data_IF_311495404102
#
_entry.id   IF_311495404102
#
_cell.length_a   1.000
_cell.length_b   1.000
_cell.length_c   1.000
_cell.angle_alpha   90.00
_cell.angle_beta   90.00
_cell.angle_gamma   90.00
#
_symmetry.space_group_name_H-M   'P 1'
#
loop_
_entity.id
_entity.type
_entity.pdbx_description
1 polymer ?
#
# COMPACT_ATOMS: atom_id res chain seq x y z
N UNK A 1 11.78 -11.11 -27.66
CA UNK A 1 11.56 -9.84 -26.92
C UNK A 1 11.47 -10.16 -25.50
N UNK A 2 12.62 -9.07 -24.73
CA UNK A 2 12.40 -9.17 -23.01
C UNK A 2 11.29 -8.93 -22.53
N UNK A 3 10.96 -9.70 -21.59
CA UNK A 3 9.50 -9.43 -21.29
C UNK A 3 9.46 -9.00 -19.64
N UNK A 4 9.00 -8.20 -18.99
CA UNK A 4 9.01 -8.05 -17.74
C UNK A 4 7.36 -8.05 -17.28
N UNK A 5 7.29 -8.94 -16.44
CA UNK A 5 5.87 -9.01 -15.95
C UNK A 5 5.61 -8.37 -14.81
N UNK A 6 4.87 -7.55 -14.55
CA UNK A 6 4.40 -6.41 -13.09
C UNK A 6 2.98 -7.37 -12.63
N UNK A 7 3.08 -8.09 -11.57
CA UNK A 7 2.07 -9.03 -10.67
C UNK A 7 1.43 -7.86 -9.50
N UNK A 8 0.36 -7.74 -9.91
CA UNK A 8 -0.52 -7.29 -9.00
C UNK A 8 -2.22 -8.09 -8.43
N UNK A 9 -2.75 -8.04 -7.51
CA UNK A 9 -4.23 -9.21 -7.43
C UNK A 9 -5.33 -7.90 -6.47
N UNK A 10 -4.61 -6.93 -5.89
CA UNK A 10 -5.48 -6.04 -5.11
C UNK A 10 -5.46 -4.92 -5.09
N UNK A 11 -6.07 -3.75 -4.76
CA UNK A 11 -5.84 -2.39 -4.93
C UNK A 11 -4.78 -2.01 -4.38
N UNK A 12 -3.97 -2.11 -3.18
CA UNK A 12 -2.79 -1.73 -2.51
C UNK A 12 -1.80 -1.98 -3.56
N UNK A 13 -1.67 -3.29 -4.00
CA UNK A 13 -0.62 -3.51 -5.20
C UNK A 13 -0.51 -3.07 -6.08
N UNK A 14 -1.63 -2.84 -6.62
CA UNK A 14 -2.09 -1.52 -7.65
C UNK A 14 -1.45 -0.58 -7.57
N UNK A 15 -1.99 0.45 -6.60
CA UNK A 15 -1.17 1.41 -6.21
C UNK A 15 0.37 1.83 -6.21
N UNK A 16 0.83 0.61 -5.46
CA UNK A 16 2.11 0.71 -5.41
C UNK A 16 3.20 0.46 -6.44
N UNK A 17 2.41 -0.51 -7.22
CA UNK A 17 2.82 -0.94 -8.74
C UNK A 17 2.85 -0.43 -9.50
N UNK A 18 1.89 0.84 -9.46
CA UNK A 18 1.62 1.77 -10.54
C UNK A 18 2.54 2.70 -11.12
N UNK A 19 3.60 2.87 -10.59
CA UNK A 19 4.62 3.88 -10.35
C UNK A 19 5.87 3.16 -10.84
N UNK A 20 6.13 1.79 -10.60
CA UNK A 20 7.06 1.46 -11.28
C UNK A 20 7.01 0.62 -12.28
N UNK A 21 5.51 0.24 -12.65
CA UNK A 21 5.08 0.04 -14.35
C UNK A 21 5.34 0.50 -15.14
N UNK A 22 4.99 2.53 -14.94
CA UNK A 22 5.18 3.60 -15.73
C UNK A 22 6.43 3.61 -15.76
N UNK A 23 7.27 3.36 -14.61
CA UNK A 23 8.98 4.01 -14.88
C UNK A 23 9.52 2.84 -15.58
N UNK A 24 8.86 1.55 -15.55
CA UNK A 24 9.60 0.56 -16.39
C UNK A 24 9.47 0.42 -17.60
N UNK A 25 8.16 0.62 -18.42
CA UNK A 25 7.64 1.27 -19.47
C UNK A 25 8.55 2.12 -19.74
N UNK A 26 8.70 2.91 -19.54
CA UNK A 26 9.52 4.39 -19.80
C UNK A 26 10.84 3.93 -20.20
N UNK A 27 11.51 3.18 -19.01
CA UNK A 27 12.83 2.54 -19.17
C UNK A 27 12.95 1.52 -20.45
N UNK A 28 12.14 0.70 -20.49
CA UNK A 28 12.55 -0.44 -21.31
C UNK A 28 11.41 -0.62 -22.74
N UNK A 29 10.26 0.39 -22.45
CA UNK A 29 9.81 0.57 -23.74
C UNK A 29 8.35 -0.33 -23.28
N UNK A 30 7.19 -0.24 -23.86
CA UNK A 30 5.78 -0.52 -23.70
C UNK A 30 5.76 -1.90 -23.73
N UNK A 31 6.40 -2.88 -25.27
CA UNK A 31 6.67 -4.47 -25.68
C UNK A 31 6.90 -4.63 -24.67
N UNK A 32 8.11 -4.36 -23.15
CA UNK A 32 8.87 -5.06 -22.71
C UNK A 32 7.90 -5.32 -21.59
N UNK A 33 6.93 -4.97 -21.34
CA UNK A 33 6.43 -4.85 -19.53
C UNK A 33 5.09 -4.99 -19.99
N UNK A 34 4.77 -5.85 -19.31
CA UNK A 34 3.35 -6.04 -19.01
C UNK A 34 3.04 -6.48 -17.78
N UNK A 35 1.38 -5.83 -17.81
CA UNK A 35 0.77 -5.81 -16.60
C UNK A 35 0.07 -7.27 -16.47
N UNK A 36 -0.14 -7.93 -15.19
CA UNK A 36 -0.28 -9.42 -14.78
C UNK A 36 -1.73 -9.00 -13.94
N UNK A 37 -2.98 -8.90 -14.11
CA UNK A 37 -4.01 -8.80 -13.31
C UNK A 37 -3.89 -10.54 -12.34
N UNK A 38 -4.13 -10.39 -11.39
CA UNK A 38 -4.14 -11.87 -10.56
C UNK A 38 -5.81 -12.44 -10.43
N UNK A 39 -6.90 -11.11 -10.42
CA UNK A 39 -7.91 -11.43 -10.50
C UNK A 39 -8.36 -11.61 -9.12
N UNK A 40 -7.91 -11.77 -8.22
CA UNK A 40 -7.68 -11.69 -6.75
C UNK A 40 -9.15 -10.79 -6.56
N UNK A 41 -9.00 -9.06 -6.58
CA UNK A 41 -10.00 -8.26 -6.36
C UNK A 41 -10.20 -7.52 -7.33
N UNK A 42 -11.38 -7.61 -8.18
CA UNK A 42 -12.02 -7.30 -9.29
C UNK A 42 -12.26 -5.70 -9.52
N UNK A 43 -13.07 -5.27 -8.75
CA UNK A 43 -14.10 -3.70 -8.73
C UNK A 43 -12.93 -2.76 -8.13
N UNK A 44 -12.06 -2.96 -6.99
CA UNK A 44 -11.80 -1.53 -6.41
C UNK A 44 -10.20 -2.11 -6.76
N UNK A 45 -9.31 -3.39 -7.26
CA UNK A 45 -8.00 -3.01 -8.26
C UNK A 45 -8.57 -2.39 -9.73
N UNK A 46 -9.43 -2.92 -10.36
CA UNK A 46 -9.96 -1.74 -11.69
C UNK A 46 -9.92 -0.28 -11.59
N UNK A 47 -10.74 0.14 -10.37
CA UNK A 47 -10.40 1.43 -10.31
C UNK A 47 -9.14 2.09 -10.03
N UNK A 48 -8.54 1.53 -8.97
CA UNK A 48 -7.21 2.05 -9.61
C UNK A 48 -6.54 1.64 -10.67
N UNK A 49 -6.40 0.95 -11.16
CA UNK A 49 -5.86 0.58 -12.21
C UNK A 49 -6.07 1.53 -13.57
N UNK A 50 -7.22 2.13 -13.66
CA UNK A 50 -8.12 3.52 -14.18
C UNK A 50 -7.58 4.69 -13.81
N UNK A 51 -7.46 4.98 -12.89
CA UNK A 51 -6.66 6.07 -12.32
C UNK A 51 -5.28 5.86 -12.53
N UNK A 52 -4.26 5.32 -12.87
CA UNK A 52 -2.99 5.81 -13.31
C UNK A 52 -3.10 5.12 -15.34
N UNK A 53 -4.24 4.93 -15.51
CA UNK A 53 -4.57 4.79 -16.84
C UNK A 53 -3.50 3.63 -17.74
N UNK A 54 -3.33 2.18 -16.48
CA UNK A 54 -3.01 1.21 -16.54
C UNK A 54 -4.07 0.02 -17.10
N UNK A 55 -3.72 -0.77 -18.51
CA UNK A 55 -4.49 -1.78 -18.99
C UNK A 55 -3.47 -3.11 -18.82
N UNK A 56 -4.23 -4.30 -18.03
CA UNK A 56 -3.85 -5.42 -18.22
C UNK A 56 -3.33 -5.73 -19.40
N UNK A 57 -2.10 -6.91 -19.77
CA UNK A 57 -1.92 -7.45 -20.43
C UNK A 57 -2.31 -8.78 -20.30
N UNK A 58 -2.39 -9.41 -19.36
CA UNK A 58 -3.34 -10.70 -18.64
C UNK A 58 -3.66 -10.42 -17.60
N UNK A 59 -5.12 -11.04 -17.43
CA UNK A 59 -6.11 -11.03 -16.42
C UNK A 59 -6.31 -12.50 -16.09
N UNK A 60 -5.79 -13.34 -14.83
CA UNK A 60 -5.96 -14.75 -14.41
C UNK A 60 -7.53 -14.64 -13.68
N UNK A 61 -7.21 -16.13 -14.02
CA UNK A 61 -8.89 -16.71 -13.05
C UNK A 61 -8.73 -17.22 -12.14
N UNK A 62 -7.96 -16.38 -11.31
CA UNK A 62 -7.63 -17.17 -10.07
C UNK A 62 -8.37 -17.15 -8.82
N UNK A 63 -9.49 -16.36 -8.24
CA UNK A 63 -10.94 -16.39 -7.87
C UNK A 63 -11.54 -17.15 -7.72
N UNK A 64 -12.32 -18.51 -6.47
CA UNK A 64 -12.87 -19.45 -6.52
C UNK A 64 -14.40 -18.75 -5.79
N UNK A 65 -15.32 -19.51 -5.86
CA UNK A 65 -16.47 -18.52 -5.16
C UNK A 65 -16.84 -19.32 -2.97
N UNK A 66 -15.59 -19.96 -3.15
CA UNK A 66 -15.52 -20.45 -1.48
C UNK A 66 -14.61 -19.40 -0.92
N UNK A 67 -14.04 -18.68 -1.67
CA UNK A 67 -12.63 -18.02 -1.38
C UNK A 67 -11.29 -18.74 -0.62
N UNK A 68 -11.09 -19.84 -0.16
CA UNK A 68 -10.51 -20.35 0.49
C UNK A 68 -8.83 -20.31 0.08
N UNK A 69 -8.73 -19.88 0.73
CA UNK A 69 -6.78 -19.51 0.33
C UNK A 69 -5.83 -20.62 0.09
N UNK A 70 -5.84 -21.36 0.54
CA UNK A 70 -5.83 -22.60 -0.51
C UNK A 70 -5.63 -22.87 -1.70
N UNK A 71 -7.15 -23.31 -2.15
CA UNK A 71 -8.01 -23.02 -3.79
C UNK A 71 -7.20 -21.85 -4.44
N UNK A 72 -7.13 -20.51 -3.71
CA UNK A 72 -6.80 -19.37 -4.17
C UNK A 72 -4.94 -19.47 -4.55
N UNK A 73 -4.10 -19.64 -3.69
CA UNK A 73 -2.70 -20.14 -3.53
C UNK A 73 -2.49 -21.33 -5.05
N UNK A 74 -3.28 -22.86 -4.91
CA UNK A 74 -3.04 -23.45 -6.20
C UNK A 74 -3.70 -22.89 -7.45
N UNK A 75 -4.67 -22.60 -7.78
CA UNK A 75 -4.59 -21.49 -8.91
C UNK A 75 -3.70 -20.69 -9.60
N UNK A 76 -3.81 -19.64 -8.60
CA UNK A 76 -2.12 -18.57 -8.56
C UNK A 76 -1.11 -19.08 -9.03
N UNK A 77 -0.88 -20.08 -8.34
CA UNK A 77 0.72 -21.19 -9.27
C UNK A 77 0.31 -21.74 -10.21
N UNK A 78 -0.84 -22.20 -10.66
CA UNK A 78 -0.73 -22.79 -11.99
C UNK A 78 -1.23 -22.32 -12.91
N UNK A 79 -2.19 -21.10 -12.56
CA UNK A 79 -1.97 -19.97 -14.07
C UNK A 79 -0.43 -19.49 -14.45
N UNK A 80 0.21 -18.66 -13.38
CA UNK A 80 1.61 -18.34 -13.36
C UNK A 80 2.29 -19.00 -13.98
N UNK A 81 2.48 -20.26 -13.83
CA UNK A 81 3.22 -21.53 -14.39
C UNK A 81 3.06 -21.73 -15.39
N UNK A 82 1.68 -21.95 -15.91
CA UNK A 82 1.56 -21.83 -17.20
C UNK A 82 1.97 -20.31 -18.09
N UNK A 83 1.62 -19.56 -17.63
CA UNK A 83 2.55 -17.96 -17.92
C UNK A 83 3.45 -18.05 -18.29
N UNK A 84 3.76 -18.18 -17.49
CA UNK A 84 5.21 -18.54 -17.22
C UNK A 84 6.56 -19.16 -18.51
N UNK A 85 5.39 -20.68 -18.56
CA UNK A 85 6.34 -21.57 -19.82
C UNK A 85 5.52 -20.87 -21.29
N UNK A 86 4.91 -19.93 -21.04
CA UNK A 86 4.43 -19.43 -22.66
C UNK A 86 5.29 -17.99 -22.73
N UNK A 87 6.02 -17.17 -21.82
CA UNK A 87 5.94 -15.79 -22.05
C UNK A 87 7.92 -15.96 -21.90
N UNK A 88 8.02 -16.94 -20.83
CA UNK A 88 9.24 -16.74 -20.86
C UNK A 88 10.35 -15.40 -19.58
N UNK A 89 9.46 -14.76 -18.94
CA UNK A 89 9.47 -13.47 -18.99
C UNK A 89 11.24 -13.44 -18.16
N UNK A 90 12.06 -12.13 -18.46
CA UNK A 90 13.00 -12.19 -18.06
C UNK A 90 13.17 -11.60 -16.62
N UNK A 91 12.09 -11.09 -15.93
CA UNK A 91 12.27 -10.65 -14.52
C UNK A 91 10.52 -10.55 -14.06
N UNK A 92 10.33 -10.54 -13.03
CA UNK A 92 8.99 -10.55 -12.32
C UNK A 92 8.89 -9.33 -10.91
N UNK A 93 8.15 -8.39 -11.29
CA UNK A 93 7.93 -7.65 -9.65
C UNK A 93 6.52 -8.14 -8.98
N UNK A 94 7.02 -8.13 -7.76
CA UNK A 94 5.99 -8.41 -6.85
C UNK A 94 5.99 -7.37 -5.93
N UNK A 95 4.78 -7.27 -5.46
CA UNK A 95 4.50 -6.03 -4.10
C UNK A 95 4.24 -6.94 -2.95
N UNK A 96 4.84 -6.35 -1.57
CA UNK A 96 4.13 -7.08 -0.06
C UNK A 96 3.63 -8.29 0.05
N UNK A 97 2.81 -8.56 0.73
CA UNK A 97 2.92 -9.78 0.99
C UNK A 97 1.56 -10.84 0.88
N UNK A 98 1.31 -10.17 -0.39
CA UNK A 98 -0.40 -11.34 -0.32
C UNK A 98 0.01 -12.39 -0.87
N UNK A 99 -0.93 -13.06 -0.97
CA UNK A 99 -1.09 -14.46 -1.95
C UNK A 99 -0.44 -14.48 -3.39
N UNK A 100 -0.79 -13.46 -3.85
CA UNK A 100 -0.68 -13.33 -5.30
C UNK A 100 0.77 -12.66 -5.33
N UNK A 101 1.20 -11.67 -4.35
CA UNK A 101 3.07 -11.35 -4.46
C UNK A 101 3.67 -12.88 -4.85
N UNK A 102 3.09 -14.16 -3.30
CA UNK A 102 3.62 -15.05 -3.09
C UNK A 102 3.69 -15.83 -3.58
N UNK A 103 3.20 -16.05 -4.35
CA UNK A 103 2.79 -16.95 -5.93
C UNK A 103 3.62 -16.50 -7.28
N UNK A 104 3.83 -15.25 -7.42
CA UNK A 104 4.61 -14.91 -8.41
C UNK A 104 6.11 -15.04 -8.25
N UNK A 105 6.18 -14.77 -6.66
CA UNK A 105 8.10 -15.03 -6.26
C UNK A 105 8.33 -16.01 -6.50
N UNK A 106 7.33 -17.64 -5.91
CA UNK A 106 7.47 -18.75 -6.06
C UNK A 106 7.35 -18.74 -7.76
N UNK A 107 6.99 -19.03 -8.12
CA UNK A 107 6.78 -19.45 -9.88
C UNK A 107 7.83 -18.78 -10.18
N UNK A 108 8.33 -17.66 -10.32
CA UNK A 108 9.82 -17.19 -10.59
C UNK A 108 11.01 -17.63 -10.21
N UNK A 109 10.67 -18.02 -9.11
CA UNK A 109 11.72 -18.94 -8.77
C UNK A 109 12.23 -20.52 -8.89
N UNK A 110 10.71 -20.91 -9.61
CA UNK A 110 10.61 -22.70 -10.25
C UNK A 110 11.46 -22.39 -11.77
N UNK A 111 10.62 -21.49 -12.42
CA UNK A 111 11.57 -20.91 -13.20
C UNK A 111 13.19 -20.31 -13.66
N UNK A 112 13.60 -19.90 -12.34
CA UNK A 112 14.55 -19.61 -12.65
C UNK A 112 14.86 -18.07 -12.93
N UNK A 113 13.58 -17.39 -12.70
CA UNK A 113 13.25 -16.10 -13.14
C UNK A 113 13.68 -14.93 -12.09
N UNK A 114 14.50 -14.27 -12.26
CA UNK A 114 14.64 -12.99 -11.33
C UNK A 114 13.32 -12.06 -11.07
N UNK A 115 13.40 -12.55 -9.41
CA UNK A 115 12.25 -11.69 -8.81
C UNK A 115 12.29 -10.23 -8.45
N UNK A 116 11.96 -9.49 -8.36
CA UNK A 116 11.93 -8.20 -7.50
C UNK A 116 10.97 -8.05 -6.52
N UNK A 117 10.90 -7.68 -5.47
CA UNK A 117 10.65 -8.00 -3.90
C UNK A 117 9.95 -6.20 -4.02
N UNK A 118 9.09 -5.26 -4.02
CA UNK A 118 8.57 -4.12 -3.85
C UNK A 118 8.36 -3.93 -2.30
N UNK A 119 8.23 -3.33 -1.49
CA UNK A 119 7.75 -3.08 0.19
C UNK A 119 8.08 -4.02 0.83
N UNK A 120 9.79 -4.65 0.38
CA UNK A 120 10.10 -6.09 1.24
C UNK A 120 10.75 -5.82 2.81
N UNK A 121 10.64 -6.52 3.53
CA UNK A 121 11.49 -6.37 4.95
C UNK A 121 10.61 -5.69 5.56
N UNK A 122 9.10 -5.31 5.54
CA UNK A 122 8.05 -5.27 6.76
C UNK A 122 7.99 -6.88 7.48
N UNK A 123 8.35 -6.43 8.83
CA UNK A 123 7.86 -7.17 9.93
C UNK A 123 6.68 -7.21 11.07
N UNK A 124 5.99 -8.36 11.55
CA UNK A 124 5.34 -8.21 12.90
C UNK A 124 6.17 -9.00 13.87
N UNK A 125 6.64 -9.87 13.38
CA UNK A 125 7.28 -10.57 14.02
C UNK A 125 6.25 -12.16 14.58
N UNK A 126 5.55 -11.90 13.94
CA UNK A 126 4.44 -12.86 14.56
C UNK A 126 3.50 -13.16 13.03
N UNK A 127 3.66 -14.50 12.63
CA UNK A 127 3.25 -15.39 11.45
C UNK A 127 1.93 -15.54 11.51
N UNK A 128 1.15 -15.52 12.88
CA UNK A 128 0.00 -15.35 12.76
C UNK A 128 -0.92 -14.15 12.46
N UNK A 129 -0.16 -12.97 12.62
CA UNK A 129 -0.58 -11.10 12.91
C UNK A 129 0.79 -10.63 11.95
N UNK A 130 -0.19 -10.27 11.18
CA UNK A 130 -1.77 -10.38 10.33
C UNK A 130 -1.12 -11.65 9.95
N UNK A 131 -2.44 -12.54 9.23
CA UNK A 131 -2.13 -13.34 8.79
C UNK A 131 -3.33 -13.62 7.52
N UNK A 132 -2.54 -13.96 6.60
CA UNK A 132 -1.56 -15.01 6.00
C UNK A 132 -0.51 -13.75 5.86
N UNK A 133 -0.58 -12.80 5.87
CA UNK A 133 0.77 -11.84 5.23
C UNK A 133 2.01 -11.87 5.91
N UNK A 134 2.52 -11.80 7.19
CA UNK A 134 3.29 -12.01 7.76
C UNK A 134 4.14 -13.73 7.00
N UNK A 135 3.51 -14.25 6.91
CA UNK A 135 4.26 -15.77 6.49
C UNK A 135 4.57 -15.72 5.31
N UNK A 136 3.90 -14.62 4.25
CA UNK A 136 4.11 -14.72 3.15
C UNK A 136 5.33 -13.84 2.63
N UNK A 137 5.43 -12.81 3.14
CA UNK A 137 6.16 -11.51 3.09
C UNK A 137 7.87 -12.19 3.52
N UNK A 138 7.84 -13.94 4.50
CA UNK A 138 9.29 -13.78 4.98
C UNK A 138 9.31 -15.05 3.76
N UNK A 139 8.25 -15.71 3.25
CA UNK A 139 8.69 -16.68 2.15
C UNK A 139 9.18 -15.90 0.75
N UNK A 140 8.44 -14.97 0.84
CA UNK A 140 9.03 -14.46 -0.75
C UNK A 140 10.77 -13.47 -0.08
N UNK A 141 11.32 -13.17 1.04
CA UNK A 141 12.50 -12.69 1.57
C UNK A 141 13.42 -13.74 0.90
N UNK A 142 13.02 -15.11 1.06
CA UNK A 142 13.80 -16.53 0.65
C UNK A 142 14.11 -16.93 -0.88
N UNK A 143 13.09 -16.46 -1.71
CA UNK A 143 12.89 -16.47 -3.14
C UNK A 143 13.35 -15.06 -4.14
N UNK A 144 12.98 -14.13 -3.74
CA UNK A 144 13.51 -12.75 -4.61
C UNK A 144 14.53 -13.12 -4.40
N UNK A 145 15.25 -11.90 -5.83
CA UNK A 145 16.61 -11.65 -6.24
C UNK A 145 16.89 -10.40 -5.93
N UNK A 146 15.89 -9.07 -5.79
CA UNK A 146 15.93 -7.91 -5.17
C UNK A 146 15.33 -7.81 -4.48
N UNK A 147 15.71 -6.88 -2.87
CA UNK A 147 14.65 -6.62 -2.11
C UNK A 147 14.77 -5.32 -2.11
N UNK A 148 13.74 -4.38 -2.71
CA UNK A 148 13.32 -3.16 -2.23
C UNK A 148 12.75 -2.93 -0.89
N UNK A 149 13.87 -2.21 0.06
CA UNK A 149 13.15 -2.06 1.31
C UNK A 149 12.47 -0.62 1.40
N UNK A 150 11.60 -0.21 1.67
CA UNK A 150 10.97 1.14 2.18
C UNK A 150 11.49 2.18 3.25
N UNK A 151 12.10 1.39 4.14
CA UNK A 151 13.28 2.25 4.88
C UNK A 151 13.98 1.63 5.28
N UNK A 152 14.91 2.04 5.96
CA UNK A 152 16.19 1.79 7.08
C UNK A 152 16.23 -0.09 7.83
N UNK A 153 14.88 0.46 8.08
CA UNK A 153 14.31 -0.66 9.28
C UNK A 153 13.88 -1.64 8.90
N UNK A 154 12.76 -2.03 7.27
CA UNK A 154 13.01 -2.95 6.54
C UNK A 154 14.12 -3.64 6.24
N UNK A 155 14.98 -2.69 5.89
CA UNK A 155 16.61 -3.38 4.95
C UNK A 155 17.25 -3.81 6.55
N UNK A 156 16.81 -3.44 7.68
CA UNK A 156 17.32 -3.96 8.98
C UNK A 156 16.85 -5.31 9.24
N UNK A 157 15.89 -5.91 9.25
CA UNK A 157 15.11 -6.81 9.40
C UNK A 157 15.41 -7.74 8.36
N UNK A 158 15.86 -7.90 6.56
CA UNK A 158 16.01 -8.41 6.05
C UNK A 158 17.36 -8.80 6.01
N UNK A 159 18.78 -8.01 6.55
CA UNK A 159 19.73 -8.12 7.03
C UNK A 159 19.71 -9.02 8.33
N UNK A 160 18.97 -9.59 9.46
CA UNK A 160 18.94 -9.56 10.77
C UNK A 160 18.37 -11.60 10.44
N UNK A 161 17.53 -11.47 8.85
CA UNK A 161 17.22 -12.52 8.12
C UNK A 161 18.10 -13.42 7.32
N UNK A 162 19.26 -13.19 7.46
CA UNK A 162 20.31 -13.48 6.66
C UNK A 162 20.17 -13.01 4.90
N UNK A 163 19.50 -12.09 4.38
CA UNK A 163 19.43 -11.66 3.46
C UNK A 163 20.97 -11.13 3.46
N UNK A 164 21.68 -11.16 2.14
CA UNK A 164 22.83 -10.65 1.99
C UNK A 164 22.13 -9.13 1.17
N UNK A 165 23.51 -8.41 1.88
CA UNK A 165 23.76 -6.69 1.63
C UNK A 165 23.30 -6.43 0.04
N UNK A 166 24.69 -7.06 -0.98
CA UNK A 166 24.10 -6.82 -2.28
C UNK A 166 22.87 -6.72 -2.80
N UNK A 167 21.51 -7.58 -2.04
CA UNK A 167 20.16 -7.98 -2.60
C UNK A 167 19.47 -6.98 -2.05
N UNK A 168 20.07 -6.00 -0.90
CA UNK A 168 18.84 -5.34 -0.35
C UNK A 168 19.27 -4.06 -0.81
N UNK A 169 18.44 -3.25 -1.19
CA UNK A 169 17.92 -1.64 -1.53
C UNK A 169 17.00 -1.28 -0.87
N UNK A 170 17.44 0.13 0.04
CA UNK A 170 16.91 0.88 0.30
C UNK A 170 15.98 1.87 -0.53
N UNK A 171 15.01 1.71 -0.95
CA UNK A 171 14.16 2.56 -2.23
C UNK A 171 13.47 3.78 -1.53
N UNK A 172 12.91 3.88 -0.60
CA UNK A 172 11.44 4.61 -0.22
C UNK A 172 10.51 3.56 -0.69
N UNK A 173 9.21 4.08 -0.05
CA UNK A 173 7.55 3.59 -0.57
C UNK A 173 7.27 4.04 -1.94
N UNK A 174 7.32 3.12 -2.84
CA UNK A 174 6.45 3.80 -3.91
C UNK A 174 4.84 4.05 -3.86
N UNK A 175 4.38 3.98 -2.79
CA UNK A 175 3.33 5.36 -1.75
C UNK A 175 3.53 6.36 -2.51
N UNK A 176 4.69 6.98 -2.02
CA UNK A 176 4.81 8.29 -2.41
C UNK A 176 4.85 9.04 -3.79
N UNK A 177 5.28 7.88 -4.84
CA UNK A 177 5.24 8.25 -6.20
C UNK A 177 4.41 8.07 -6.59
N UNK A 178 2.84 7.08 -6.06
CA UNK A 178 1.47 7.04 -6.45
C UNK A 178 1.09 8.15 -5.99
N UNK A 179 1.17 8.80 -4.94
CA UNK A 179 0.43 10.25 -4.50
C UNK A 179 0.82 11.31 -5.09
N UNK A 180 2.10 11.70 -5.69
CA UNK A 180 2.71 12.50 -6.21
C UNK A 180 2.26 12.31 -7.76
N UNK A 181 1.91 11.14 -8.35
CA UNK A 181 1.73 11.46 -9.83
C UNK A 181 -0.01 11.56 -9.95
N UNK A 182 -0.79 10.97 -8.78
CA UNK A 182 -2.29 11.47 -8.82
C UNK A 182 -2.38 13.54 -7.87
N UNK A 183 -1.49 13.76 -7.49
CA UNK A 183 -1.67 15.18 -7.01
C UNK A 183 -1.18 16.27 -7.63
N UNK A 184 -0.56 16.32 -8.58
CA UNK A 184 -0.54 16.55 -9.95
C UNK A 184 -1.82 17.14 -10.42
N UNK A 185 -2.58 15.98 -10.42
CA UNK A 185 -4.12 16.23 -11.15
C UNK A 185 -5.51 17.12 -10.05
N UNK A 186 -4.73 17.03 -8.59
CA UNK A 186 -6.08 17.22 -7.81
C UNK A 186 -5.46 18.75 -7.50
N UNK A 187 -4.13 19.22 -7.63
CA UNK A 187 -3.77 20.52 -7.41
C UNK A 187 -5.08 21.95 -7.89
N UNK A 188 -5.85 21.61 -8.76
CA UNK A 188 -7.03 22.10 -9.23
C UNK A 188 -7.96 22.21 -8.52
N UNK A 189 -8.37 20.83 -7.40
CA UNK A 189 -9.16 21.19 -6.21
C UNK A 189 -9.97 22.12 -5.58
N UNK A 190 -11.32 23.24 -5.57
CA UNK A 190 -11.09 24.03 -4.49
C UNK A 190 -10.80 23.65 -3.35
N UNK A 191 -10.08 24.14 -2.47
CA UNK A 191 -9.99 24.37 -1.31
C UNK A 191 -11.09 24.39 -0.14
N UNK A 192 -11.21 23.58 0.96
CA UNK A 192 -12.67 23.84 2.13
C UNK A 192 -11.77 25.41 2.37
N UNK A 193 -13.58 26.32 2.80
CA UNK A 193 -13.72 27.46 3.27
C UNK A 193 -13.11 28.07 4.48
N UNK A 194 -12.34 28.83 4.84
CA UNK A 194 -11.62 29.62 5.42
C UNK A 194 -12.34 29.46 6.79
N UNK A 195 -11.35 28.63 7.96
CA UNK A 195 -11.62 28.33 9.05
C UNK A 195 -12.65 27.18 9.17
N UNK A 196 -12.91 26.36 8.38
CA UNK A 196 -13.43 24.43 8.31
C UNK A 196 -12.34 23.83 8.97
N UNK A 197 -12.42 23.09 9.80
CA UNK A 197 -11.94 21.98 10.07
C UNK A 197 -12.35 20.38 9.62
N UNK A 198 -12.34 19.79 8.84
CA UNK A 198 -12.25 18.21 8.13
C UNK A 198 -11.72 17.81 7.99
N UNK A 199 -12.63 16.26 9.05
CA UNK A 199 -11.32 15.78 9.23
C UNK A 199 -12.04 14.18 9.01
N UNK A 200 -10.83 13.51 8.21
CA UNK A 200 -11.24 12.16 7.47
C UNK A 200 -11.45 11.41 8.39
N UNK A 201 -12.35 10.29 8.57
CA UNK A 201 -12.15 9.04 9.29
C UNK A 201 -12.65 7.81 8.43
N UNK A 202 -11.44 6.71 8.92
CA UNK A 202 -11.78 5.73 8.10
C UNK A 202 -11.60 4.46 8.82
N UNK A 203 -12.40 3.62 9.27
CA UNK A 203 -12.12 2.53 10.18
C UNK A 203 -12.67 1.34 9.58
N UNK A 204 -12.05 0.16 9.33
CA UNK A 204 -12.43 -0.98 8.57
C UNK A 204 -12.39 -2.39 8.97
N UNK A 205 -10.91 -2.36 10.03
CA UNK A 205 -10.19 -3.30 11.00
C UNK A 205 -11.30 -4.15 11.50
N UNK A 206 -11.24 -6.05 11.59
CA UNK A 206 -12.30 -6.57 12.47
C UNK A 206 -11.80 -6.23 14.14
N UNK A 207 -10.16 -5.87 14.31
CA UNK A 207 -10.24 -5.82 15.65
C UNK A 207 -10.82 -4.58 16.22
N UNK A 208 -11.63 -3.57 15.39
CA UNK A 208 -12.25 -2.38 16.21
C UNK A 208 -13.69 -3.04 15.98
N UNK A 209 -14.36 -3.86 15.25
CA UNK A 209 -15.83 -4.41 15.69
C UNK A 209 -16.25 -4.57 16.66
N UNK A 210 -18.10 -4.12 17.17
CA UNK A 210 -18.47 -4.87 18.07
C UNK A 210 -18.77 -3.57 18.74
N UNK A 211 -18.19 -3.74 20.00
CA UNK A 211 -18.41 -2.24 21.05
C UNK A 211 -17.40 -1.51 20.81
N UNK A 212 -16.22 -1.68 20.46
CA UNK A 212 -15.12 -0.37 20.09
C UNK A 212 -15.42 0.12 19.00
N UNK A 213 -16.51 -0.34 17.56
CA UNK A 213 -16.54 0.55 16.51
C UNK A 213 -17.57 1.60 17.46
N UNK A 214 -18.26 1.35 18.37
CA UNK A 214 -19.53 1.69 19.00
C UNK A 214 -19.53 2.87 19.97
N UNK A 215 -18.45 2.76 20.51
CA UNK A 215 -17.31 3.88 21.42
C UNK A 215 -16.65 4.74 20.89
N UNK A 216 -15.90 4.27 19.32
CA UNK A 216 -15.84 5.43 18.42
C UNK A 216 -16.50 6.03 17.72
N UNK A 217 -17.53 5.87 17.60
CA UNK A 217 -18.74 6.64 16.96
C UNK A 217 -18.94 7.73 17.70
N UNK A 218 -19.21 7.35 18.89
CA UNK A 218 -19.87 8.02 20.00
C UNK A 218 -18.76 9.38 20.28
N UNK A 219 -17.64 8.98 20.53
CA UNK A 219 -16.17 9.80 20.42
C UNK A 219 -16.50 10.49 19.21
N UNK A 220 -16.35 10.31 17.69
CA UNK A 220 -16.69 11.04 16.82
C UNK A 220 -17.79 12.09 17.03
N UNK A 221 -18.94 11.38 17.15
CA UNK A 221 -20.01 12.62 17.53
C UNK A 221 -19.74 13.43 18.72
N UNK A 222 -18.86 13.08 20.01
CA UNK A 222 -18.70 13.92 20.74
C UNK A 222 -17.75 15.26 20.09
N UNK A 223 -16.61 14.48 19.67
CA UNK A 223 -15.71 15.55 18.55
C UNK A 223 -16.47 16.84 17.54
N UNK A 224 -17.62 16.25 16.87
CA UNK A 224 -18.03 16.97 16.02
C UNK A 224 -19.06 17.85 17.26
N UNK A 225 -19.76 17.91 17.94
CA UNK A 225 -20.40 18.30 18.89
C UNK A 225 -19.45 19.71 20.06
N UNK A 226 -18.26 18.99 19.96
CA UNK A 226 -17.79 20.04 20.69
C UNK A 226 -17.30 21.47 20.34
N UNK A 227 -17.07 21.14 19.09
CA UNK A 227 -16.60 22.51 18.00
C UNK A 227 -17.23 22.27 16.92
N UNK A 228 -17.65 23.77 16.68
CA UNK A 228 -19.16 24.17 15.41
C UNK A 228 -18.43 23.99 14.11
N UNK A 229 -16.93 24.21 14.29
CA UNK A 229 -16.09 24.71 12.88
C UNK A 229 -15.77 23.03 12.27
N UNK A 230 -16.18 22.11 13.34
CA UNK A 230 -15.52 20.74 12.73
C UNK A 230 -16.21 20.20 12.01
N UNK A 231 -15.66 19.27 11.17
CA UNK A 231 -16.73 18.36 9.74
C UNK A 231 -15.97 17.25 9.73
N UNK A 232 -17.20 16.07 9.80
CA UNK A 232 -16.41 14.46 9.96
C UNK A 232 -16.85 14.00 8.32
N UNK A 233 -15.73 13.65 7.34
CA UNK A 233 -16.12 12.96 6.31
C UNK A 233 -15.34 11.43 6.37
N UNK A 234 -16.69 10.61 6.71
CA UNK A 234 -16.87 9.47 6.86
C UNK A 234 -17.17 8.28 5.67
N UNK A 235 -16.17 7.67 4.82
CA UNK A 235 -16.47 6.64 3.99
C UNK A 235 -16.81 5.65 4.29
N UNK A 236 -18.04 4.90 4.27
CA UNK A 236 -18.03 3.67 5.47
C UNK A 236 -17.75 2.49 4.68
N UNK A 237 -17.25 1.80 5.65
CA UNK A 237 -17.07 0.70 4.94
C UNK A 237 -18.38 -0.31 4.36
N UNK A 238 -18.53 -1.22 3.16
CA UNK A 238 -19.53 -1.85 3.17
C UNK A 238 -19.71 -3.27 3.68
N UNK A 239 -19.32 -3.56 4.84
CA UNK A 239 -18.90 -4.89 5.93
C UNK A 239 -20.18 -4.51 6.97
N UNK A 240 -21.42 -4.93 6.84
CA UNK A 240 -22.66 -4.79 7.68
C UNK A 240 -21.97 -4.73 9.51
N UNK A 241 -21.02 -5.16 9.45
CA UNK A 241 -20.81 -5.06 11.40
C UNK A 241 -20.23 -3.75 11.46
N UNK A 242 -19.57 -3.02 10.22
CA UNK A 242 -19.16 -1.42 10.45
C UNK A 242 -20.46 -0.62 10.00
N UNK A 243 -21.01 -0.89 8.96
CA UNK A 243 -22.31 0.07 8.22
C UNK A 243 -23.22 0.22 9.06
N UNK A 244 -24.25 -0.62 9.81
CA UNK A 244 -24.67 -0.71 10.70
C UNK A 244 -25.03 0.13 11.91
N UNK A 245 -23.76 -0.11 12.70
CA UNK A 245 -23.62 0.79 13.70
C UNK A 245 -23.08 2.00 13.41
N UNK A 246 -21.91 2.49 12.67
CA UNK A 246 -22.07 4.09 12.11
C UNK A 246 -23.59 4.54 11.67
N UNK A 247 -23.94 3.90 10.72
CA UNK A 247 -25.62 4.84 10.23
C UNK A 247 -26.12 5.04 11.73
N UNK A 248 -26.67 4.10 12.77
CA UNK A 248 -27.45 4.06 13.50
C UNK A 248 -27.09 5.61 14.53
N UNK A 249 -25.56 5.34 14.90
CA UNK A 249 -25.21 6.42 15.71
C UNK A 249 -24.95 7.88 15.02
N UNK A 250 -24.29 7.91 13.94
CA UNK A 250 -24.31 9.02 13.29
C UNK A 250 -24.94 9.57 12.23
N UNK A 251 -25.68 8.89 11.53
CA UNK A 251 -26.55 9.07 9.93
C UNK A 251 -27.19 10.34 10.37
N UNK A 252 -27.87 10.73 11.38
CA UNK A 252 -28.49 12.15 11.87
C UNK A 252 -27.67 12.82 12.49
N UNK A 253 -26.35 13.30 12.43
CA UNK A 253 -25.62 14.30 12.86
C UNK A 253 -25.52 15.52 11.33
N UNK A 254 -26.03 16.26 11.41
CA UNK A 254 -25.48 17.47 10.30
C UNK A 254 -24.25 17.90 10.06
N UNK A 255 -22.88 17.64 11.01
CA UNK A 255 -21.72 17.65 10.04
C UNK A 255 -21.07 16.58 10.47
N UNK A 256 -21.58 15.12 10.47
CA UNK A 256 -20.74 14.28 10.30
C UNK A 256 -21.32 13.28 9.06
N UNK A 257 -20.05 13.12 7.57
CA UNK A 257 -21.07 13.48 6.62
C UNK A 257 -20.87 11.75 6.22
N UNK A 258 -21.56 10.67 6.20
CA UNK A 258 -21.43 9.04 6.07
C UNK A 258 -20.99 9.52 4.27
N UNK A 259 -20.28 8.53 4.21
CA UNK A 259 -20.02 8.48 2.10
C UNK A 259 -19.73 6.97 1.49
N UNK A 260 -20.01 7.21 0.59
CA UNK A 260 -19.88 5.48 -0.02
C UNK A 260 -18.28 5.28 -0.05
N UNK A 261 -18.04 3.95 -0.27
CA UNK A 261 -16.64 4.14 -0.28
C UNK A 261 -15.97 4.40 -1.23
N UNK A 262 -14.56 5.45 -1.39
CA UNK A 262 -14.21 6.23 -2.11
C UNK A 262 -13.49 4.87 -3.10
N UNK A 263 -13.16 5.48 -4.82
CA UNK A 263 -12.14 5.15 -4.92
C UNK A 263 -10.82 5.73 -4.57
N UNK A 264 -9.76 5.33 -5.59
CA UNK A 264 -8.35 5.81 -5.13
C UNK A 264 -8.32 7.78 -5.56
N UNK A 265 -8.65 8.26 -6.32
CA UNK A 265 -8.39 9.64 -6.65
C UNK A 265 -9.76 10.31 -5.54
N UNK A 266 -10.77 9.67 -5.48
CA UNK A 266 -11.43 10.27 -4.56
C UNK A 266 -10.96 10.23 -3.50
N UNK A 267 -10.58 9.55 -2.68
CA UNK A 267 -9.71 9.58 -1.36
C UNK A 267 -8.65 10.27 -1.59
N UNK A 268 -7.68 10.46 -2.40
CA UNK A 268 -6.19 11.34 -2.54
C UNK A 268 -6.73 13.07 -2.52
N UNK A 269 -8.10 13.08 -3.10
CA UNK A 269 -8.63 14.45 -3.08
C UNK A 269 -8.91 14.59 -1.76
N UNK A 270 -10.03 13.95 -1.35
CA UNK A 270 -9.91 13.77 0.50
C UNK A 270 -9.20 14.23 1.42
N UNK A 271 -8.11 13.22 1.13
CA UNK A 271 -6.91 13.59 2.05
C UNK A 271 -6.39 14.94 1.51
N UNK A 272 -5.90 15.60 0.79
CA UNK A 272 -5.68 16.87 0.18
C UNK A 272 -6.64 17.77 1.07
N UNK A 273 -7.64 17.89 1.40
CA UNK A 273 -8.58 18.55 1.68
C UNK A 273 -8.17 18.31 3.49
N UNK A 274 -8.26 17.37 3.92
CA UNK A 274 -8.59 17.49 4.82
C UNK A 274 -7.67 18.12 6.19
N UNK A 275 -7.98 18.71 7.35
CA UNK A 275 -7.26 18.88 8.50
C UNK A 275 -6.59 18.14 9.53
N UNK A 276 -6.95 16.90 9.43
CA UNK A 276 -6.42 15.60 10.39
C UNK A 276 -6.75 14.68 9.57
N UNK A 277 -6.76 13.42 9.74
CA UNK A 277 -6.75 11.99 9.48
C UNK A 277 -7.05 11.12 10.56
N UNK A 278 -8.26 10.58 10.95
CA UNK A 278 -8.50 9.66 12.19
C UNK A 278 -8.20 8.40 11.46
N UNK A 279 -7.71 7.46 11.47
CA UNK A 279 -7.79 5.78 10.99
C UNK A 279 -6.68 4.70 11.50
N UNK A 280 -7.60 3.33 10.91
CA UNK A 280 -7.25 2.12 11.10
C UNK A 280 -6.12 1.57 10.20
N UNK A 281 -5.62 2.40 8.92
CA UNK A 281 -5.45 1.85 7.91
C UNK A 281 -4.30 2.27 7.77
N UNK A 282 -3.00 1.34 7.29
CA UNK A 282 -1.78 1.48 7.10
C UNK A 282 -1.47 2.10 5.87
N UNK A 283 -2.56 2.31 4.60
CA UNK A 283 -1.81 2.96 3.71
C UNK A 283 -2.04 4.26 3.97
N UNK A 284 -3.05 4.82 4.47
CA UNK A 284 -3.32 5.85 4.99
C UNK A 284 -2.71 6.64 5.46
N UNK A 285 -2.05 5.82 6.74
CA UNK A 285 -0.74 6.32 7.60
C UNK A 285 0.59 6.37 6.78
N UNK A 286 0.88 6.17 5.61
CA UNK A 286 1.44 6.18 4.72
C UNK A 286 1.53 7.17 3.65
N UNK A 287 0.53 7.97 3.10
CA UNK A 287 -0.17 8.41 1.95
C UNK A 287 -0.73 10.03 2.85
N UNK A 288 -1.07 10.37 3.83
CA UNK A 288 -1.64 11.70 4.56
C UNK A 288 -0.48 12.41 5.10
N UNK A 289 0.78 12.02 5.20
CA UNK A 289 2.18 12.86 5.26
C UNK A 289 2.54 13.96 4.40
N UNK A 290 2.31 13.09 2.65
CA UNK A 290 2.86 13.80 1.35
C UNK A 290 1.42 15.13 1.34
N UNK A 291 0.72 15.13 1.95
CA UNK A 291 -0.21 16.25 2.14
C UNK A 291 -0.23 17.21 3.43
N UNK A 292 0.87 16.74 3.89
CA UNK A 292 1.19 17.74 5.35
C UNK A 292 -0.23 17.40 6.42
N UNK A 293 -0.74 16.16 6.38
CA UNK A 293 -2.17 15.91 7.20
C UNK A 293 -1.55 14.91 8.06
N UNK A 294 -1.53 15.75 9.66
CA UNK A 294 -0.91 14.81 11.00
C UNK A 294 -2.61 13.51 10.97
N UNK A 295 -2.04 12.17 11.45
CA UNK A 295 -2.70 10.81 11.71
C UNK A 295 -2.64 10.64 13.06
N UNK A 296 -4.08 10.59 13.77
CA UNK A 296 -4.35 9.93 14.62
C UNK A 296 -4.64 8.18 14.29
N UNK A 297 -4.05 7.68 15.10
CA UNK A 297 -4.27 6.10 14.58
C UNK A 297 -4.39 5.32 15.63
N UNK A 298 -6.06 4.35 14.96
CA UNK A 298 -7.14 4.19 15.55
C UNK A 298 -6.79 2.73 16.09
N UNK A 299 -5.47 2.39 16.37
CA UNK A 299 -5.01 1.05 16.74
C UNK A 299 -4.28 1.17 18.11
N UNK A 300 -4.22 -0.03 18.53
CA UNK A 300 -3.55 -0.30 19.94
C UNK A 300 -1.43 -0.36 18.81
N UNK A 301 -1.38 -0.74 18.09
CA UNK A 301 -0.18 -0.89 17.70
C UNK A 301 -0.05 -0.55 16.02
N UNK A 302 0.62 0.58 15.65
CA UNK A 302 1.14 0.25 14.16
C UNK A 302 2.12 -0.57 13.34
N UNK A 303 1.94 -0.76 12.31
CA UNK A 303 3.15 -1.44 11.67
C UNK A 303 4.00 -0.37 10.86
N UNK A 304 3.26 1.14 10.90
CA UNK A 304 4.31 2.38 10.66
C UNK A 304 5.07 3.16 11.91
N UNK A 305 5.77 2.58 12.57
CA UNK A 305 6.45 3.02 13.43
C UNK A 305 6.98 4.68 13.46
N UNK A 306 7.53 4.83 11.94
CA UNK A 306 8.10 5.45 11.88
C UNK A 306 7.45 6.99 11.42
N UNK A 307 6.26 7.01 11.63
CA UNK A 307 5.40 8.31 11.09
C UNK A 307 5.63 8.54 12.77
N UNK A 308 5.73 7.70 13.91
CA UNK A 308 4.94 8.02 15.16
C UNK A 308 6.21 8.46 15.75
N UNK A 309 7.57 7.87 15.06
CA UNK A 309 9.09 8.28 15.68
C UNK A 309 9.29 9.63 15.21
N UNK A 310 8.91 9.95 14.18
CA UNK A 310 8.77 11.14 13.79
C UNK A 310 7.90 12.57 14.26
N UNK A 311 7.20 11.97 15.23
CA UNK A 311 5.96 12.95 15.12
C UNK A 311 4.77 13.34 14.24
N UNK A 312 4.97 12.95 13.27
CA UNK A 312 3.76 12.84 12.21
C UNK A 312 2.59 12.15 12.60
N UNK A 313 2.64 11.21 13.22
CA UNK A 313 1.42 10.23 13.60
C UNK A 313 1.58 9.72 15.24
N UNK A 314 0.53 10.17 15.61
CA UNK A 314 0.10 9.70 17.08
C UNK A 314 -0.46 8.55 17.46
N UNK A 315 -0.82 7.73 17.85
CA UNK A 315 -1.56 6.54 18.75
C UNK A 315 -2.22 6.52 19.72
N UNK A 316 -3.69 6.63 18.80
CA UNK A 316 -4.61 6.86 19.98
C UNK A 316 -5.32 5.47 20.91
N UNK A 317 -5.26 4.60 19.99
CA UNK A 317 -5.71 3.49 20.68
C UNK A 317 -7.16 3.47 20.09
N UNK A 318 -7.96 2.42 20.75
CA UNK A 318 -9.12 2.44 20.22
C UNK A 318 -9.99 3.25 22.23
N UNK A 319 -9.46 3.89 22.79
CA UNK A 319 -9.90 4.56 23.96
C UNK A 319 -10.76 6.01 23.71
N UNK A 320 -12.01 6.09 23.29
CA UNK A 320 -12.67 7.49 23.56
C UNK A 320 -12.27 8.52 23.60
N UNK A 321 -11.89 8.34 24.98
CA UNK A 321 -11.14 9.79 25.53
C UNK A 321 -10.16 10.18 25.06
N UNK A 322 -9.44 9.43 24.57
CA UNK A 322 -7.75 9.72 24.44
C UNK A 322 -7.72 10.25 22.55
N UNK A 323 -8.82 9.40 22.34
CA UNK A 323 -8.90 9.93 20.76
C UNK A 323 -9.69 11.84 20.87
N UNK A 324 -10.69 11.54 21.53
CA UNK A 324 -11.19 13.36 21.64
C UNK A 324 -10.10 14.32 22.15
N UNK A 325 -9.30 14.10 23.22
CA UNK A 325 -8.79 14.65 23.83
C UNK A 325 -7.19 15.19 22.62
N UNK A 326 -6.84 13.88 22.05
CA UNK A 326 -5.74 13.98 20.78
C UNK A 326 -6.52 15.31 19.91
N UNK A 327 -7.87 14.95 19.63
CA UNK A 327 -8.00 15.58 18.57
C UNK A 327 -8.67 17.16 18.64
N UNK A 328 -8.49 17.12 19.96
CA UNK A 328 -8.92 18.59 20.40
C UNK A 328 -7.93 18.96 20.47
N UNK A 329 -6.58 19.06 20.80
CA UNK A 329 -5.83 19.09 21.22
C UNK A 329 -5.26 19.80 20.08
N UNK A 330 -5.17 18.98 18.99
CA UNK A 330 -5.12 19.32 17.40
C UNK A 330 -5.22 20.41 16.63
N UNK A 331 -7.08 20.77 16.92
CA UNK A 331 -7.52 21.79 16.43
C UNK A 331 -7.50 23.08 17.36
N UNK A 332 -7.13 22.62 18.74
CA UNK A 332 -7.32 24.62 19.45
C UNK A 332 -5.74 25.05 20.04
N UNK A 333 -4.69 24.22 19.66
CA UNK A 333 -3.16 24.30 19.64
C UNK A 333 -2.78 24.85 18.47
N UNK A 334 -2.38 25.85 17.90
CA UNK A 334 -1.82 26.03 16.14
C UNK A 334 -0.70 25.18 16.88
N UNK A 335 0.40 24.95 17.20
CA UNK A 335 2.00 24.67 17.62
C UNK A 335 1.91 23.12 17.50
N UNK A 336 1.22 22.41 18.79
CA UNK A 336 0.92 20.81 18.35
C UNK A 336 0.77 20.60 17.45
N UNK A 337 -0.89 20.99 16.13
CA UNK A 337 -0.83 20.74 14.77
C UNK A 337 0.16 21.33 14.07
N UNK A 338 0.85 21.92 14.15
CA UNK A 338 1.92 22.56 13.33
C UNK A 338 3.42 21.52 12.84
N UNK A 339 3.79 20.81 14.54
CA UNK A 339 4.47 19.95 15.39
C UNK A 339 4.28 18.59 14.63
N UNK A 340 3.05 18.31 14.06
CA UNK A 340 3.19 16.73 13.75
C UNK A 340 2.49 17.47 12.20
N UNK A 341 3.00 17.97 11.68
CA UNK A 341 2.68 18.51 10.10
C UNK A 341 4.45 18.00 9.39
N UNK A 342 4.28 16.91 8.55
CA UNK A 342 5.19 16.59 8.16
C UNK A 342 6.04 17.35 6.90
N UNK A 343 7.82 18.09 7.08
CA UNK A 343 8.08 18.60 6.14
C UNK A 343 8.25 17.89 5.09
N UNK A 344 8.30 16.77 4.70
CA UNK A 344 8.53 15.75 3.87
C UNK A 344 7.81 14.46 4.13
N UNK A 345 7.53 13.15 3.84
CA UNK A 345 6.79 12.14 3.95
C UNK A 345 8.22 11.29 4.36
N UNK A 346 7.60 10.69 5.73
CA UNK A 346 8.46 9.64 6.28
C UNK A 346 8.87 8.45 5.86
N UNK A 347 8.00 8.36 4.74
CA UNK A 347 7.94 6.53 3.45
C UNK A 347 8.96 6.90 2.51
N UNK A 348 9.43 8.02 2.03
CA UNK A 348 10.02 8.59 1.17
C UNK A 348 10.25 9.71 0.37
N UNK A 349 10.90 10.27 -0.84
CA UNK A 349 10.70 10.84 -1.79
C UNK A 349 10.21 11.34 -3.19
N UNK A 350 9.65 10.47 -3.05
CA UNK A 350 8.81 10.15 -4.38
C UNK A 350 9.52 9.51 -5.68
N UNK A 351 10.42 8.91 -5.00
CA UNK A 351 11.64 8.36 -6.67
C UNK A 351 11.94 7.02 -5.74
N UNK A 352 11.31 6.17 -5.49
CA UNK A 352 11.30 4.73 -4.97
C UNK A 352 11.20 4.10 -6.60
N UNK A 353 10.46 3.97 -7.25
CA UNK A 353 9.87 3.30 -8.95
C UNK A 353 11.39 3.69 -9.36
N UNK A 354 11.60 4.71 -9.60
CA UNK A 354 13.09 5.10 -10.14
C UNK A 354 13.77 4.40 -9.80
N UNK A 355 14.39 3.86 -8.67
CA UNK A 355 15.58 3.77 -8.02
C UNK A 355 15.15 1.90 -8.39
N UNK A 356 14.33 1.28 -7.99
CA UNK A 356 13.64 0.17 -8.47
C UNK A 356 14.10 -0.03 -9.96
N UNK A 357 13.46 0.63 -11.05
CA UNK A 357 13.48 0.15 -11.93
C UNK A 357 15.30 0.46 -12.56
N UNK A 358 16.35 1.22 -11.54
CA UNK A 358 17.37 1.17 -11.96
C UNK A 358 18.32 -0.19 -11.55
N UNK A 359 17.87 -0.17 -10.29
CA UNK A 359 18.16 -1.82 -9.89
C UNK A 359 17.77 -2.79 -10.35
N UNK A 360 16.37 -3.44 -11.15
CA UNK A 360 16.39 -3.85 -12.13
C UNK A 360 17.22 -4.08 -13.61
N UNK A 361 17.08 -3.29 -14.00
CA UNK A 361 18.00 -2.78 -15.17
C UNK A 361 19.52 -3.43 -15.44
N UNK A 362 19.89 -2.93 -13.82
CA UNK A 362 21.62 -3.32 -13.45
C UNK A 362 21.29 -4.75 -13.56
N UNK A 363 20.43 -5.35 -12.81
CA UNK A 363 20.02 -7.19 -12.90
C UNK A 363 20.32 -7.95 -14.16
N UNK A 364 19.32 -7.60 -15.10
CA UNK A 364 19.26 -7.67 -16.26
C UNK A 364 19.72 -7.84 -17.33
N UNK A 365 21.00 -6.66 -17.41
CA UNK A 365 22.24 -6.09 -17.54
C UNK A 365 23.65 -7.58 -17.24
N UNK A 366 23.44 -8.05 -15.88
CA UNK A 366 24.42 -8.52 -15.41
C UNK A 366 24.17 -10.22 -15.81
N UNK A 367 23.04 -10.63 -15.99
CA UNK A 367 22.24 -11.69 -16.72
C UNK A 367 22.69 -11.88 -17.74
N UNK A 368 22.65 -11.18 -18.57
CA UNK A 368 23.07 -10.75 -20.12
C UNK A 368 24.57 -11.61 -20.59
N UNK A 369 25.54 -10.95 -20.02
CA UNK A 369 26.69 -10.81 -19.91
C UNK A 369 27.19 -12.66 -19.01
N UNK A 370 26.30 -12.99 -18.28
CA UNK A 370 26.53 -14.03 -17.66
C UNK A 370 26.59 -15.25 -18.80
N UNK A 371 25.25 -14.92 -19.47
CA UNK A 371 24.72 -16.08 -20.93
C UNK A 371 25.69 -15.83 -21.47
N UNK A 372 26.28 -14.76 -22.34
CA UNK A 372 27.13 -14.65 -23.13
C UNK A 372 28.11 -15.36 -22.65
N UNK A 373 29.03 -15.43 -21.70
CA UNK A 373 30.12 -15.55 -21.33
C UNK A 373 30.05 -17.59 -21.20
N UNK A 374 28.81 -17.84 -20.67
CA UNK A 374 28.80 -19.89 -20.85
C UNK A 374 28.60 -20.16 -22.17
N UNK A 375 28.37 -19.15 -23.15
CA UNK A 375 27.68 -19.84 -24.17
C UNK A 375 29.11 -19.49 -25.20
N UNK A 376 30.00 -18.43 -24.82
CA UNK A 376 31.69 -19.14 -25.69
C UNK A 376 32.21 -19.85 -24.72
N UNK A 377 31.99 -20.30 -23.87
CA UNK A 377 32.80 -21.41 -22.82
C UNK A 377 32.34 -22.97 -23.71
N UNK A 378 31.03 -22.91 -24.09
CA UNK A 378 30.09 -24.22 -24.49
C UNK A 378 31.17 -24.30 -26.30
N UNK A 379 31.02 -23.69 -26.58
CA UNK A 379 31.50 -23.59 -28.06
C UNK A 379 33.28 -23.83 -28.13
N UNK A 380 33.66 -23.67 -26.99
CA UNK A 380 35.42 -23.94 -27.36
C UNK A 380 35.54 -25.15 -26.08
N UNK A 381 34.80 -26.30 -25.88
CA UNK A 381 34.95 -27.74 -25.79
C UNK A 381 34.05 -28.33 -26.54
#
# INVERSE_FOLDING_TARGET
MKTILVIAGTRPEVIKLAPVYTQAVKRFGAEAVEWVNSGQHTTLADLALEAFGIQPGTVLESMTADGSLGVLSCNLISELDRLFASVTPEAVVVQGDTTTAFAGALVAFYHRIPCVHVEAGLRSFDCTNPFPEEANRRMISSLASIHCAPTPRAAENLRREGVAEERILVTGNTVVDAVNHVREKLLQAPQPADGQRRILVTMHRREAWGDEMEKMCVALRELADSRPNVEIDFPVHLNPRVREPVHRLLGKHPRIHLLAPLDYLGLQKMLSQSYLVLTDSGGIQEEAPSYGVPVLVLRRLTERPEAVEQGYAQVTGTDPATLVRAAQRLIDDPEAYRSMVAPANPFGDGHAAARIVQAMSELLSRQSVKSEHSSLAAVME
#
